data_IF_093999727981
#
_entry.id   IF_093999727981
#
_cell.length_a   1.000
_cell.length_b   1.000
_cell.length_c   1.000
_cell.angle_alpha   90.00
_cell.angle_beta   90.00
_cell.angle_gamma   90.00
#
_symmetry.space_group_name_H-M   'P 1'
#
loop_
_entity.id
_entity.type
_entity.pdbx_description
1 polymer ?
#
# COMPACT_ATOMS: atom_id res chain seq x y z
N UNK A 1 8.82 -13.64 27.12
CA UNK A 1 8.53 -13.53 25.98
C UNK A 1 7.79 -11.81 25.52
N UNK A 2 8.09 -10.95 24.63
CA UNK A 2 7.25 -9.81 24.62
C UNK A 2 6.00 -10.29 23.30
N UNK A 3 5.01 -9.33 23.15
CA UNK A 3 4.18 -9.58 22.23
C UNK A 3 4.66 -9.34 21.27
N UNK A 4 3.85 -10.07 19.81
CA UNK A 4 4.87 -9.20 18.63
C UNK A 4 3.84 -7.73 18.15
N UNK A 5 4.12 -7.46 17.67
CA UNK A 5 4.03 -5.71 17.02
C UNK A 5 3.43 -6.18 15.63
N UNK A 6 2.22 -6.37 15.36
CA UNK A 6 2.17 -5.99 13.53
C UNK A 6 1.23 -5.12 13.16
N UNK A 7 1.81 -4.51 12.70
CA UNK A 7 1.49 -3.22 11.47
C UNK A 7 -0.06 -3.35 10.59
N UNK A 8 -0.77 -2.83 11.03
CA UNK A 8 -1.80 -3.28 9.81
C UNK A 8 -2.29 -1.97 9.23
N UNK A 9 -1.96 -2.41 7.84
CA UNK A 9 -1.63 -1.85 6.50
C UNK A 9 -0.55 -0.99 6.63
N UNK A 10 0.99 -1.66 7.13
CA UNK A 10 2.03 -0.70 7.54
C UNK A 10 1.60 0.48 8.78
N UNK A 11 2.31 1.20 8.69
CA UNK A 11 2.30 2.04 9.86
C UNK A 11 1.21 3.63 9.53
N UNK A 12 -0.23 2.84 9.44
CA UNK A 12 -1.23 3.19 8.75
C UNK A 12 -1.76 5.44 9.60
N UNK A 13 -0.91 5.29 10.28
CA UNK A 13 -1.47 6.37 11.46
C UNK A 13 -0.76 7.49 10.76
N UNK A 14 0.69 7.41 10.76
CA UNK A 14 1.64 8.58 10.14
C UNK A 14 1.59 8.13 8.77
N UNK A 15 1.65 7.36 7.60
CA UNK A 15 1.79 7.69 6.38
C UNK A 15 0.71 6.68 5.56
N UNK A 16 0.15 7.04 4.26
CA UNK A 16 -0.78 6.22 3.52
C UNK A 16 -0.82 5.01 3.66
N UNK A 17 -2.14 4.26 3.97
CA UNK A 17 -2.30 2.85 4.16
C UNK A 17 -1.64 2.17 2.86
N UNK A 18 -1.16 0.42 3.31
CA UNK A 18 -0.96 -0.30 1.85
C UNK A 18 -0.06 0.10 0.99
N UNK A 19 0.79 1.32 1.44
CA UNK A 19 1.79 1.83 0.64
C UNK A 19 3.30 1.52 0.78
N UNK A 20 4.35 0.96 -0.03
CA UNK A 20 5.70 1.29 0.42
C UNK A 20 6.19 1.98 1.75
N UNK A 21 5.67 3.13 1.71
CA UNK A 21 6.17 4.34 2.49
C UNK A 21 5.59 3.92 3.86
N UNK A 22 4.36 3.08 3.72
CA UNK A 22 3.65 2.55 5.50
C UNK A 22 4.90 1.93 5.71
N UNK A 23 4.94 0.65 4.95
CA UNK A 23 5.63 -0.63 5.20
C UNK A 23 6.88 -0.38 5.69
N UNK A 24 7.86 0.96 5.18
CA UNK A 24 8.86 0.78 5.30
C UNK A 24 8.88 1.49 6.72
N UNK A 25 7.98 2.30 7.21
CA UNK A 25 8.27 3.46 8.02
C UNK A 25 8.03 2.10 9.25
N UNK A 26 6.46 1.07 9.11
CA UNK A 26 6.16 0.05 10.28
C UNK A 26 7.33 -0.67 10.53
N UNK A 27 8.66 -0.75 9.51
CA UNK A 27 9.67 -1.48 9.91
C UNK A 27 10.61 -0.41 10.39
N UNK A 28 10.79 0.50 10.44
CA UNK A 28 11.61 1.80 10.68
C UNK A 28 11.53 1.94 12.41
N UNK A 29 10.24 1.53 12.75
CA UNK A 29 9.68 2.02 14.08
C UNK A 29 9.47 0.56 14.91
N UNK A 30 10.17 -0.46 14.21
CA UNK A 30 10.55 -1.40 15.11
C UNK A 30 9.13 -2.44 15.21
N UNK A 31 8.03 -2.67 14.32
CA UNK A 31 6.82 -3.56 13.91
C UNK A 31 7.89 -5.08 13.32
N UNK A 32 6.87 -6.19 14.02
CA UNK A 32 7.33 -7.57 13.98
C UNK A 32 7.10 -7.70 12.59
N UNK A 33 6.24 -7.23 11.96
CA UNK A 33 5.54 -7.95 11.05
C UNK A 33 4.34 -6.95 10.69
N UNK A 34 3.70 -7.01 9.39
CA UNK A 34 2.60 -6.21 8.83
C UNK A 34 1.61 -7.10 8.41
N UNK A 35 0.55 -6.20 8.25
CA UNK A 35 -0.78 -6.97 7.74
C UNK A 35 -0.97 -5.95 6.66
N UNK A 36 -1.65 -6.62 5.09
CA UNK A 36 -1.97 -5.89 4.05
C UNK A 36 -2.94 -7.02 3.17
N UNK A 37 -3.56 -5.76 2.56
CA UNK A 37 -4.63 -6.06 1.57
C UNK A 37 -4.26 -6.04 0.32
N UNK A 38 -4.91 -7.85 -0.14
CA UNK A 38 -4.27 -7.75 -1.66
C UNK A 38 -5.38 -8.01 -2.93
N UNK A 39 -5.25 -7.80 -3.67
CA UNK A 39 -6.30 -7.64 -4.62
C UNK A 39 -5.72 -7.91 -5.76
N UNK A 40 -5.86 -8.48 -6.54
CA UNK A 40 -5.53 -8.75 -8.35
C UNK A 40 -6.56 -8.11 -8.94
N UNK A 41 -5.48 -7.12 -10.78
CA UNK A 41 -6.12 -6.22 -11.37
C UNK A 41 -6.54 -7.23 -12.66
N UNK A 42 -7.21 -6.29 -13.90
CA UNK A 42 -7.85 -7.28 -14.90
C UNK A 42 -6.68 -7.95 -15.46
N UNK A 43 -5.67 -7.04 -15.84
CA UNK A 43 -4.59 -8.09 -16.37
C UNK A 43 -3.93 -9.01 -15.40
N UNK A 44 -4.56 -9.35 -13.73
CA UNK A 44 -3.80 -10.70 -13.32
C UNK A 44 -2.69 -10.23 -12.36
N UNK A 45 -2.23 -8.56 -12.18
CA UNK A 45 -0.67 -8.14 -10.87
C UNK A 45 -1.65 -8.00 -10.08
N UNK A 46 -1.18 -8.32 -8.94
CA UNK A 46 -1.62 -8.84 -7.54
C UNK A 46 -0.67 -7.12 -6.87
N UNK A 47 -1.95 -6.40 -6.21
CA UNK A 47 -1.88 -4.99 -6.20
C UNK A 47 -2.12 -5.11 -4.68
N UNK A 48 -1.65 -4.03 -4.13
CA UNK A 48 -1.74 -4.08 -2.50
C UNK A 48 -2.57 -2.74 -1.79
N UNK A 49 -3.66 -3.00 -1.72
CA UNK A 49 -5.03 -1.68 -1.43
C UNK A 49 -6.39 -2.50 -0.83
N UNK A 50 -6.61 -1.76 0.49
CA UNK A 50 -7.95 -2.37 0.84
C UNK A 50 -9.60 -2.17 0.64
N UNK A 51 -9.63 -1.04 -0.44
CA UNK A 51 -10.51 -0.70 -0.94
C UNK A 51 -10.63 -1.34 -2.86
N UNK A 52 -11.88 -1.81 -3.26
CA UNK A 52 -11.98 -2.18 -4.35
C UNK A 52 -12.05 -0.73 -5.41
N UNK A 53 -12.66 0.51 -4.84
CA UNK A 53 -12.92 1.48 -5.42
C UNK A 53 -11.79 2.33 -5.07
N UNK A 54 -10.94 3.47 -6.35
CA UNK A 54 -10.30 4.17 -6.00
C UNK A 54 -10.44 5.59 -5.78
N UNK A 55 -11.59 6.03 -5.47
CA UNK A 55 -12.62 7.07 -5.94
C UNK A 55 -12.04 7.98 -4.20
N UNK A 56 -12.11 7.31 -2.85
CA UNK A 56 -11.14 8.04 -1.83
C UNK A 56 -10.54 8.31 -1.80
N UNK A 57 -9.16 7.25 -2.13
CA UNK A 57 -7.65 7.39 -1.83
C UNK A 57 -7.28 8.28 -2.73
N UNK A 58 -7.72 8.68 -4.73
CA UNK A 58 -6.69 8.90 -5.82
C UNK A 58 -7.89 10.43 -6.05
N UNK A 59 -9.40 9.85 -5.82
CA UNK A 59 -9.67 11.33 -6.66
C UNK A 59 -10.48 10.92 -7.75
N UNK A 60 -9.70 9.93 -8.17
CA UNK A 60 -10.49 9.86 -9.86
C UNK A 60 -11.27 8.14 -9.55
N UNK A 61 -12.12 7.85 -10.11
CA UNK A 61 -13.24 7.07 -10.67
C UNK A 61 -12.53 5.58 -10.94
N UNK A 62 -12.14 4.51 -10.35
CA UNK A 62 -12.27 3.25 -10.76
C UNK A 62 -12.39 1.87 -9.82
N UNK A 63 -11.96 1.34 -10.24
CA UNK A 63 -12.94 -0.41 -9.76
C UNK A 63 -11.59 -1.10 -10.11
N UNK A 64 -10.56 -1.61 -9.31
CA UNK A 64 -9.27 -2.18 -9.17
C UNK A 64 -9.52 -3.86 -9.93
N UNK A 65 -10.51 -4.35 -10.05
CA UNK A 65 -10.45 -5.71 -10.59
C UNK A 65 -10.69 -5.36 -12.07
N UNK A 66 -11.13 -4.28 -12.71
CA UNK A 66 -11.43 -3.84 -13.57
C UNK A 66 -10.09 -3.28 -14.28
N UNK A 67 -9.33 -2.98 -13.49
CA UNK A 67 -8.45 -1.93 -14.34
C UNK A 67 -7.49 -2.33 -14.70
N UNK A 68 -6.50 -2.26 -15.47
CA UNK A 68 -4.86 -2.81 -15.60
C UNK A 68 -4.43 -2.46 -15.09
N UNK A 69 -3.16 -2.78 -14.57
CA UNK A 69 -2.04 -2.85 -13.78
C UNK A 69 -1.56 -1.17 -13.61
N UNK A 70 -0.71 -0.56 -15.41
CA UNK A 70 -0.56 0.57 -16.09
C UNK A 70 -1.57 1.68 -15.40
N UNK A 71 -2.68 1.75 -16.04
CA UNK A 71 -3.59 2.32 -15.83
C UNK A 71 -3.56 3.00 -13.87
N UNK A 72 -3.40 1.82 -12.99
CA UNK A 72 -3.21 1.57 -11.65
C UNK A 72 -2.74 2.24 -11.51
N UNK A 73 -1.26 2.42 -11.46
CA UNK A 73 -0.58 2.87 -11.72
C UNK A 73 0.17 4.34 -11.70
N UNK A 74 -0.97 5.51 -12.79
CA UNK A 74 -0.67 6.53 -12.51
C UNK A 74 -1.84 7.13 -11.21
N UNK A 75 -2.14 6.67 -10.88
CA UNK A 75 -3.11 6.99 -9.57
C UNK A 75 -1.99 7.52 -8.30
N UNK A 76 -2.66 8.44 -7.67
CA UNK A 76 -1.61 8.99 -6.40
C UNK A 76 -2.34 8.63 -5.56
N UNK A 77 -2.02 7.32 -4.81
CA UNK A 77 -2.33 7.28 -3.66
C UNK A 77 -1.63 7.92 -2.03
N UNK A 78 -1.08 8.86 -2.70
CA UNK A 78 -0.37 9.06 -0.86
C UNK A 78 -1.63 10.65 -0.59
N UNK A 79 -1.64 11.40 -1.72
CA UNK A 79 -2.02 12.48 -1.32
C UNK A 79 -2.97 13.12 -0.33
N UNK A 80 -4.19 11.72 -0.30
CA UNK A 80 -5.64 11.80 0.60
C UNK A 80 -4.85 12.27 1.97
N UNK A 81 -3.49 11.31 2.50
CA UNK A 81 -3.38 10.97 3.74
C UNK A 81 -2.71 12.54 3.91
N UNK A 82 -2.02 13.17 3.17
CA UNK A 82 -1.13 14.28 3.44
C UNK A 82 -0.49 14.58 2.29
N UNK A 83 -0.06 15.84 1.87
CA UNK A 83 0.36 16.44 0.75
C UNK A 83 2.12 16.11 0.78
N UNK A 84 3.04 15.71 1.56
CA UNK A 84 3.98 15.12 2.09
C UNK A 84 4.08 14.11 1.29
N UNK A 85 3.30 13.06 0.83
CA UNK A 85 3.22 11.77 0.18
C UNK A 85 1.96 11.72 -1.12
N UNK A 86 2.31 12.86 -1.94
CA UNK A 86 1.67 12.82 -3.33
C UNK A 86 2.88 12.60 -4.00
N UNK A 87 2.59 11.49 -4.96
CA UNK A 87 2.51 10.85 -5.87
C UNK A 87 3.50 10.08 -5.53
N UNK A 88 2.63 8.65 -4.23
CA UNK A 88 2.84 7.55 -3.79
C UNK A 88 1.96 6.79 -4.63
N UNK A 89 2.84 5.45 -5.31
CA UNK A 89 1.74 4.94 -6.53
C UNK A 89 1.42 3.55 -5.36
N UNK A 90 0.02 2.90 -5.77
CA UNK A 90 -0.14 1.72 -5.75
C UNK A 90 0.94 0.69 -5.67
N UNK A 91 1.38 -0.34 -4.43
CA UNK A 91 2.31 -1.21 -4.47
C UNK A 91 2.19 -2.64 -5.52
N UNK A 92 2.74 -3.29 -5.81
CA UNK A 92 2.58 -4.87 -5.55
C UNK A 92 2.60 -5.26 -4.51
N UNK A 93 2.80 -6.74 -4.73
CA UNK A 93 2.44 -7.64 -3.58
C UNK A 93 3.86 -7.74 -3.36
N UNK A 94 4.62 -8.21 -4.57
CA UNK A 94 6.57 -8.63 -4.67
C UNK A 94 6.78 -7.14 -4.48
N UNK A 95 6.53 -6.00 -4.86
CA UNK A 95 7.25 -4.98 -4.23
C UNK A 95 7.70 -5.13 -2.96
N UNK A 96 6.11 -4.56 -2.24
CA UNK A 96 5.80 -5.03 -0.51
C UNK A 96 6.54 -6.23 0.30
N UNK A 97 6.67 -7.40 -0.50
CA UNK A 97 7.52 -8.35 0.04
C UNK A 97 8.81 -8.14 0.08
N UNK A 98 10.02 -7.33 -1.25
CA UNK A 98 10.29 -7.38 -1.45
C UNK A 98 11.82 -6.11 -0.07
N UNK A 99 10.49 -5.14 -0.14
CA UNK A 99 10.73 -3.96 0.55
C UNK A 99 10.95 -4.61 1.97
N UNK A 100 9.98 -5.82 2.38
CA UNK A 100 10.46 -5.99 4.01
C UNK A 100 11.46 -6.90 4.12
N UNK A 101 11.83 -7.44 3.03
CA UNK A 101 12.88 -8.77 2.92
C UNK A 101 14.05 -7.68 2.75
N UNK A 102 14.55 -7.14 1.99
CA UNK A 102 15.79 -6.37 1.59
C UNK A 102 16.42 -5.53 2.60
N UNK A 103 15.57 -4.93 3.58
CA UNK A 103 15.89 -4.14 4.66
C UNK A 103 16.23 -4.28 5.83
N UNK A 104 16.71 -6.00 5.99
CA UNK A 104 17.53 -6.71 6.78
C UNK A 104 18.24 -6.21 7.37
#
# INVERSE_FOLDING_TARGET
MRPLIIAHRGASHLAPENTLTAFRLAKTLGADGFECDVQITRDRHLVVAHDYLTDLKTGVHGNIPDMDFDDLRQLDFGKWKSPEFAGEKIPTLEEVLKSHRTSG
#
